data_IF_632237622311
#
_entry.id   IF_632237622311
#
_cell.length_a   1.000
_cell.length_b   1.000
_cell.length_c   1.000
_cell.angle_alpha   90.00
_cell.angle_beta   90.00
_cell.angle_gamma   90.00
#
_symmetry.space_group_name_H-M   'P 1'
#
loop_
_entity.id
_entity.type
_entity.pdbx_description
1 polymer ?
#
# COMPACT_ATOMS: atom_id res chain seq x y z
N UNK A 1 -4.78 43.91 -26.23
CA UNK A 1 -3.62 43.66 -26.25
C UNK A 1 -4.06 44.08 -24.26
N UNK A 2 -3.87 42.52 -23.70
CA UNK A 2 -4.12 43.18 -22.06
C UNK A 2 -2.44 42.88 -21.28
N UNK A 3 -2.84 43.82 -20.66
CA UNK A 3 -1.68 43.86 -19.59
C UNK A 3 -1.22 43.00 -18.72
N UNK A 4 0.10 41.95 -18.80
CA UNK A 4 0.51 41.34 -17.83
C UNK A 4 1.54 42.65 -16.76
N UNK A 5 0.73 41.72 -15.42
CA UNK A 5 1.27 42.30 -14.00
C UNK A 5 1.94 40.98 -13.72
N UNK A 6 3.27 41.49 -13.74
CA UNK A 6 4.39 41.46 -13.13
C UNK A 6 4.28 41.01 -11.34
N UNK A 7 3.48 40.11 -10.61
CA UNK A 7 4.46 39.72 -8.99
C UNK A 7 5.43 39.52 -9.12
N UNK A 8 6.21 40.63 -8.38
CA UNK A 8 8.08 39.56 -7.38
C UNK A 8 8.09 39.92 -6.09
N UNK A 9 9.15 38.84 -5.52
CA UNK A 9 9.42 39.17 -4.17
C UNK A 9 8.50 39.06 -3.14
N UNK A 10 8.55 38.11 -2.14
CA UNK A 10 10.16 38.14 -1.26
C UNK A 10 10.38 36.71 -0.34
N UNK A 11 11.25 36.43 -0.40
CA UNK A 11 12.12 34.91 0.27
C UNK A 11 12.49 35.68 1.48
N UNK A 12 11.47 35.52 2.45
CA UNK A 12 12.39 35.77 4.46
C UNK A 12 12.94 33.91 4.81
N UNK A 13 14.23 34.54 5.11
CA UNK A 13 15.55 33.77 5.11
C UNK A 13 14.80 33.67 6.99
N UNK A 14 14.58 32.81 7.69
CA UNK A 14 14.39 32.89 9.07
C UNK A 14 15.35 31.79 9.31
N UNK A 15 16.43 32.39 9.92
CA UNK A 15 17.48 31.86 11.26
C UNK A 15 17.10 31.81 12.29
N UNK A 16 16.80 30.64 12.45
CA UNK A 16 16.50 29.93 13.77
C UNK A 16 17.62 29.48 14.93
N UNK A 17 17.66 29.98 15.77
CA UNK A 17 18.79 29.76 17.46
C UNK A 17 18.88 28.26 17.59
N UNK A 18 19.49 27.45 17.69
CA UNK A 18 20.30 26.28 17.79
C UNK A 18 20.07 26.15 19.63
N UNK A 19 19.53 26.13 20.23
CA UNK A 19 19.47 26.13 21.87
C UNK A 19 19.65 24.42 22.55
N UNK A 20 20.68 23.61 22.46
CA UNK A 20 21.43 22.29 22.93
C UNK A 20 20.92 22.62 24.07
N UNK A 21 19.62 21.82 24.63
CA UNK A 21 19.86 21.81 26.15
C UNK A 21 20.19 19.98 26.19
N UNK A 22 21.11 19.77 26.75
CA UNK A 22 22.11 18.49 27.17
C UNK A 22 21.28 18.02 28.83
N UNK A 23 19.84 17.23 28.38
CA UNK A 23 19.08 16.66 29.19
C UNK A 23 20.21 15.02 29.51
N UNK A 24 21.01 15.19 30.63
CA UNK A 24 21.64 13.60 31.04
C UNK A 24 20.84 13.23 31.99
N UNK A 25 19.86 12.00 30.94
CA UNK A 25 19.40 10.93 31.54
C UNK A 25 19.98 9.83 31.98
N UNK A 26 20.19 9.50 33.37
CA UNK A 26 20.42 8.30 34.06
C UNK A 26 19.77 6.82 33.44
N UNK A 27 20.84 6.29 32.50
CA UNK A 27 19.63 4.96 32.12
C UNK A 27 20.23 3.79 33.38
N UNK A 28 19.46 3.41 33.98
CA UNK A 28 19.10 2.69 34.79
C UNK A 28 19.05 0.86 33.90
N UNK A 29 20.14 0.57 33.39
CA UNK A 29 19.89 -0.60 32.78
C UNK A 29 18.78 -2.01 33.31
N UNK A 30 17.99 -1.54 33.04
CA UNK A 30 17.30 -3.09 33.67
C UNK A 30 17.58 -3.33 31.70
N UNK A 31 18.22 -4.67 32.21
CA UNK A 31 18.67 -5.74 30.76
C UNK A 31 17.65 -5.70 30.70
N UNK A 32 16.48 -5.88 29.95
CA UNK A 32 15.86 -7.14 29.52
C UNK A 32 16.26 -7.93 29.21
N UNK A 33 15.47 -9.54 29.66
CA UNK A 33 16.27 -10.73 29.25
C UNK A 33 15.43 -10.77 28.07
N UNK A 34 16.23 -10.97 26.85
CA UNK A 34 16.23 -11.52 25.62
C UNK A 34 15.39 -12.70 25.89
N UNK A 35 14.52 -12.71 25.30
CA UNK A 35 14.21 -14.14 25.25
C UNK A 35 14.81 -15.07 24.29
N UNK A 36 15.34 -16.31 24.68
CA UNK A 36 15.43 -17.53 24.05
C UNK A 36 14.79 -17.58 22.59
N UNK A 37 15.23 -17.72 22.04
CA UNK A 37 15.05 -18.05 20.44
C UNK A 37 14.66 -19.58 20.48
N UNK A 38 13.05 -19.17 20.82
CA UNK A 38 12.13 -20.80 20.52
C UNK A 38 12.82 -21.25 19.26
N UNK A 39 12.80 -22.63 18.99
CA UNK A 39 13.21 -23.63 17.68
C UNK A 39 11.86 -23.52 17.13
N UNK A 40 11.76 -22.57 15.90
CA UNK A 40 10.59 -22.45 14.91
C UNK A 40 11.13 -23.58 14.00
N UNK A 41 9.65 -24.82 13.91
CA UNK A 41 9.82 -25.99 13.24
C UNK A 41 10.02 -25.59 11.59
N UNK A 42 10.71 -25.84 10.56
CA UNK A 42 10.76 -25.60 9.24
C UNK A 42 9.60 -26.14 9.25
N UNK A 43 9.43 -25.14 8.30
CA UNK A 43 7.39 -24.94 7.64
C UNK A 43 7.68 -25.47 5.89
N UNK A 44 9.13 -25.67 5.74
CA UNK A 44 9.28 -25.56 4.12
C UNK A 44 8.67 -24.72 3.43
N UNK A 45 8.91 -24.37 1.64
CA UNK A 45 8.81 -23.42 1.07
C UNK A 45 7.14 -23.27 0.59
N UNK A 46 6.45 -22.15 1.15
CA UNK A 46 5.33 -21.99 0.67
C UNK A 46 5.09 -22.57 -0.04
N UNK A 47 4.03 -23.24 -0.70
CA UNK A 47 3.09 -23.40 -1.59
C UNK A 47 1.58 -22.46 -1.97
N UNK A 48 0.94 -21.64 -2.33
CA UNK A 48 -0.12 -21.95 -2.86
C UNK A 48 -1.23 -22.81 -2.77
N UNK A 49 -2.00 -22.94 -2.16
CA UNK A 49 -3.04 -24.06 -1.92
C UNK A 49 -4.41 -23.90 -2.97
N UNK A 50 -4.45 -22.37 -2.92
CA UNK A 50 -5.48 -22.39 -4.22
C UNK A 50 -5.04 -22.43 -5.63
N UNK A 51 -5.99 -22.74 -6.27
CA UNK A 51 -5.47 -23.00 -7.67
C UNK A 51 -5.43 -21.63 -8.25
N UNK A 52 -4.63 -21.41 -9.52
CA UNK A 52 -4.36 -20.20 -9.73
C UNK A 52 -5.20 -19.59 -10.66
N UNK A 53 -6.25 -19.74 -11.70
CA UNK A 53 -7.48 -19.28 -12.00
C UNK A 53 -8.61 -19.00 -10.44
N UNK A 54 -9.00 -19.97 -9.71
CA UNK A 54 -9.77 -19.53 -8.72
C UNK A 54 -8.90 -18.14 -7.69
N UNK A 55 -7.56 -17.68 -7.77
CA UNK A 55 -6.95 -16.78 -7.00
C UNK A 55 -7.05 -15.49 -8.21
N UNK A 56 -6.95 -15.90 -9.64
CA UNK A 56 -7.29 -14.24 -10.29
C UNK A 56 -8.81 -13.94 -10.45
N UNK A 57 -10.02 -14.86 -10.27
CA UNK A 57 -11.34 -14.52 -10.22
C UNK A 57 -11.40 -14.06 -9.09
N UNK A 58 -10.81 -14.29 -7.60
CA UNK A 58 -11.14 -13.41 -6.47
C UNK A 58 -10.22 -11.98 -6.49
N UNK A 59 -9.03 -12.37 -7.35
CA UNK A 59 -8.56 -10.48 -7.02
C UNK A 59 -9.32 -9.43 -7.54
N UNK A 60 -9.56 -10.36 -9.24
CA UNK A 60 -10.80 -9.63 -10.18
C UNK A 60 -11.73 -9.41 -9.34
N UNK A 61 -12.74 -9.68 -8.40
CA UNK A 61 -14.00 -9.71 -7.67
C UNK A 61 -13.66 -8.21 -6.50
N UNK A 62 -12.70 -9.11 -6.10
CA UNK A 62 -11.92 -7.60 -5.47
C UNK A 62 -12.12 -6.40 -5.50
N UNK A 63 -11.21 -6.34 -6.99
CA UNK A 63 -10.83 -4.98 -7.37
C UNK A 63 -11.95 -4.42 -7.99
N UNK A 64 -13.29 -5.09 -8.37
CA UNK A 64 -14.72 -4.78 -8.85
C UNK A 64 -15.24 -3.89 -7.57
N UNK A 65 -14.96 -5.12 -6.33
CA UNK A 65 -15.82 -4.36 -5.22
C UNK A 65 -15.48 -2.84 -4.83
N UNK A 66 -14.04 -2.22 -5.17
CA UNK A 66 -13.48 -1.34 -4.80
C UNK A 66 -13.88 -0.33 -5.61
N UNK A 67 -13.81 -0.72 -7.03
CA UNK A 67 -14.46 0.39 -7.80
C UNK A 67 -16.33 1.05 -7.83
N UNK A 68 -16.65 -0.25 -7.46
CA UNK A 68 -18.12 -0.02 -7.35
C UNK A 68 -18.27 0.55 -6.03
N UNK A 69 -17.71 0.44 -4.99
CA UNK A 69 -17.71 1.22 -3.46
C UNK A 69 -17.41 2.49 -3.83
N UNK A 70 -16.77 2.82 -4.51
CA UNK A 70 -15.85 4.26 -4.92
C UNK A 70 -16.96 4.89 -6.24
N UNK A 71 -17.59 4.47 -6.38
CA UNK A 71 -18.59 5.22 -7.36
C UNK A 71 -19.63 6.07 -6.35
N UNK A 72 -19.78 5.91 -4.97
CA UNK A 72 -20.66 6.89 -4.13
C UNK A 72 -19.61 6.62 -3.00
N UNK A 73 -18.72 7.64 -2.75
CA UNK A 73 -18.07 8.03 -2.07
C UNK A 73 -18.41 8.62 -0.67
N UNK A 74 -18.16 7.94 0.62
CA UNK A 74 -18.29 8.20 1.99
C UNK A 74 -17.79 6.93 2.75
N UNK A 75 -17.66 7.24 4.42
CA UNK A 75 -17.14 6.42 5.72
C UNK A 75 -17.33 5.17 5.26
N UNK A 76 -18.76 4.75 4.63
CA UNK A 76 -19.02 3.09 4.38
C UNK A 76 -18.02 2.68 3.51
N UNK A 77 -18.25 3.79 2.40
CA UNK A 77 -17.21 3.28 1.13
C UNK A 77 -15.87 3.04 1.75
N UNK A 78 -15.21 3.51 1.97
CA UNK A 78 -13.93 3.98 2.08
C UNK A 78 -13.43 2.82 3.48
N UNK A 79 -14.71 2.18 4.34
CA UNK A 79 -14.11 1.22 5.10
C UNK A 79 -14.38 -0.41 3.93
N UNK A 80 -15.34 -0.38 3.41
CA UNK A 80 -15.06 -1.65 1.82
C UNK A 80 -14.35 -1.54 1.31
N UNK A 81 -13.20 -0.39 0.69
CA UNK A 81 -12.35 -0.28 -0.03
C UNK A 81 -11.01 -0.80 0.70
N UNK A 82 -11.41 -0.36 1.89
CA UNK A 82 -9.82 -0.84 3.07
C UNK A 82 -10.05 -2.33 3.14
N UNK A 83 -11.29 -2.80 3.30
CA UNK A 83 -11.08 -4.39 3.63
C UNK A 83 -10.70 -5.02 2.13
N UNK A 84 -11.37 -4.31 1.39
CA UNK A 84 -10.99 -5.51 -0.52
C UNK A 84 -9.87 -5.14 -1.00
N UNK A 85 -8.99 -3.87 -0.42
CA UNK A 85 -7.89 -3.72 -0.59
C UNK A 85 -6.71 -4.45 -0.08
N UNK A 86 -7.07 -4.87 1.58
CA UNK A 86 -6.09 -5.64 2.09
C UNK A 86 -6.34 -6.82 1.84
N UNK A 87 -7.51 -7.24 1.18
CA UNK A 87 -7.81 -8.77 0.69
C UNK A 87 -6.79 -8.97 -0.50
N UNK A 88 -6.93 -7.86 -1.41
CA UNK A 88 -6.31 -7.81 -2.49
C UNK A 88 -4.56 -8.25 -2.39
N UNK A 89 -4.37 -7.44 -1.62
CA UNK A 89 -2.90 -7.77 -1.42
C UNK A 89 -2.68 -9.14 -0.12
N UNK A 90 -2.96 -9.60 0.29
CA UNK A 90 -3.25 -10.80 0.92
C UNK A 90 -3.01 -11.62 -0.58
N UNK A 91 -4.20 -11.91 -1.24
CA UNK A 91 -4.12 -12.42 -3.00
C UNK A 91 -2.65 -12.28 -3.82
N UNK A 92 -2.44 -11.20 -3.76
CA UNK A 92 -1.16 -10.83 -4.68
C UNK A 92 0.16 -11.42 -3.83
N UNK A 93 -0.07 -11.04 -2.63
CA UNK A 93 1.03 -11.68 -1.36
C UNK A 93 1.24 -13.37 -1.94
N UNK A 94 0.21 -14.05 -2.30
CA UNK A 94 -0.08 -15.52 -2.10
C UNK A 94 0.45 -15.47 -4.02
N UNK A 95 0.21 -15.08 -4.53
CA UNK A 95 0.01 -14.77 -6.23
C UNK A 95 1.61 -15.06 -6.45
N UNK A 96 2.39 -14.49 -6.04
CA UNK A 96 3.70 -14.21 -6.44
C UNK A 96 4.25 -15.48 -6.50
N UNK A 97 3.92 -16.53 -5.44
CA UNK A 97 4.37 -18.16 -5.63
C UNK A 97 3.63 -19.01 -6.38
N UNK A 98 3.23 -18.57 -7.89
CA UNK A 98 2.69 -19.55 -8.32
C UNK A 98 3.47 -19.46 -9.51
N UNK A 99 4.74 -18.35 -9.87
CA UNK A 99 5.93 -18.15 -11.07
C UNK A 99 7.12 -17.72 -10.07
N UNK A 100 8.30 -18.61 -10.43
CA UNK A 100 9.49 -18.02 -10.56
C UNK A 100 10.00 -16.66 -11.21
N UNK A 101 9.44 -16.40 -11.87
CA UNK A 101 9.84 -15.68 -13.06
C UNK A 101 9.78 -13.79 -12.34
N UNK A 102 10.84 -13.58 -12.27
CA UNK A 102 11.08 -11.74 -11.84
C UNK A 102 10.45 -11.20 -12.02
N UNK A 103 9.67 -10.81 -13.43
CA UNK A 103 9.03 -9.77 -13.29
C UNK A 103 7.53 -10.07 -12.71
N UNK A 104 7.24 -11.64 -13.15
CA UNK A 104 5.89 -12.24 -12.52
C UNK A 104 6.21 -11.52 -10.95
N UNK A 105 6.80 -11.83 -10.17
CA UNK A 105 7.49 -12.15 -8.69
C UNK A 105 7.03 -10.48 -8.14
N UNK A 106 7.68 -9.44 -9.46
CA UNK A 106 7.65 -8.13 -9.23
C UNK A 106 6.29 -7.67 -9.21
N UNK A 107 5.77 -7.61 -10.23
CA UNK A 107 4.25 -7.77 -10.85
C UNK A 107 3.16 -8.15 -9.51
N UNK A 108 3.38 -9.31 -8.95
CA UNK A 108 2.49 -9.46 -8.07
C UNK A 108 2.77 -8.54 -6.56
N UNK A 109 4.48 -8.43 -6.55
CA UNK A 109 4.82 -7.35 -5.29
C UNK A 109 4.35 -5.45 -5.61
N UNK A 110 4.76 -5.21 -7.13
CA UNK A 110 3.81 -3.86 -7.17
C UNK A 110 2.02 -4.14 -6.83
N UNK A 111 1.45 -5.03 -7.12
CA UNK A 111 -0.04 -5.26 -6.89
C UNK A 111 -0.54 -5.04 -5.30
N UNK A 112 -0.06 -5.98 -4.85
CA UNK A 112 0.30 -5.67 -3.18
C UNK A 112 0.34 -4.34 -2.67
N UNK A 113 1.32 -4.14 -2.95
CA UNK A 113 2.23 -2.76 -2.19
C UNK A 113 0.96 -1.57 -2.34
N UNK A 114 0.32 -1.57 -4.19
CA UNK A 114 -0.52 -0.08 -4.30
C UNK A 114 -1.55 -0.41 -3.49
N UNK A 115 -2.21 -1.95 -3.55
CA UNK A 115 -3.37 -2.31 -2.69
C UNK A 115 -3.28 -2.10 -0.76
N UNK A 116 -1.91 -1.77 -0.92
CA UNK A 116 -1.92 -1.47 0.87
C UNK A 116 -2.00 -0.07 1.04
N UNK A 117 -1.22 0.70 -0.21
CA UNK A 117 -1.18 2.07 0.02
C UNK A 117 -2.78 2.66 -0.38
N UNK A 118 -3.61 1.80 -1.16
CA UNK A 118 -5.05 2.06 -1.29
C UNK A 118 -5.69 2.00 0.18
N UNK A 119 -5.29 0.68 0.65
CA UNK A 119 -5.95 0.00 2.12
C UNK A 119 -5.76 1.72 3.35
N UNK A 120 -4.62 2.08 3.11
CA UNK A 120 -4.25 3.34 3.85
C UNK A 120 -4.65 4.61 3.84
N UNK A 121 -5.28 4.82 1.97
CA UNK A 121 -5.33 6.22 1.83
C UNK A 121 -7.28 5.61 2.43
N UNK A 122 -7.58 4.73 2.47
CA UNK A 122 -9.31 4.53 3.20
C UNK A 122 -9.23 4.33 4.30
N UNK A 123 -8.00 4.00 5.27
CA UNK A 123 -8.08 4.16 6.31
C UNK A 123 -8.27 5.41 7.53
N UNK A 124 -8.23 7.00 6.02
CA UNK A 124 -8.48 7.84 6.39
C UNK A 124 -9.62 9.04 6.47
N UNK A 125 -10.82 7.66 6.30
CA UNK A 125 -12.04 8.31 6.82
C UNK A 125 -12.55 9.34 6.19
N UNK A 126 -13.52 10.16 6.90
CA UNK A 126 -14.02 11.34 5.91
C UNK A 126 -12.91 12.32 5.50
N UNK A 127 -11.76 12.21 5.93
CA UNK A 127 -10.57 12.94 5.02
C UNK A 127 -9.63 12.25 3.70
N UNK A 128 -10.43 11.05 3.28
CA UNK A 128 -9.79 10.43 2.34
C UNK A 128 -9.63 11.14 1.11
N UNK A 129 -8.98 11.29 0.05
CA UNK A 129 -8.72 11.67 -1.22
C UNK A 129 -9.22 10.83 -2.15
N UNK A 130 -10.39 11.15 -2.33
CA UNK A 130 -11.38 10.23 -3.35
C UNK A 130 -10.31 10.35 -5.06
N UNK A 131 -9.75 11.12 -4.93
CA UNK A 131 -9.22 11.40 -6.38
C UNK A 131 -7.88 10.36 -5.97
N UNK A 132 -7.34 10.53 -5.09
CA UNK A 132 -5.86 9.55 -4.93
C UNK A 132 -6.24 8.23 -5.15
N UNK A 133 -7.40 8.20 -4.51
CA UNK A 133 -7.97 6.62 -4.24
C UNK A 133 -8.25 6.09 -5.55
N UNK A 134 -8.98 6.47 -6.79
CA UNK A 134 -9.18 6.55 -8.06
C UNK A 134 -8.04 6.12 -8.86
N UNK A 135 -6.97 7.21 -8.55
CA UNK A 135 -5.35 7.18 -9.22
C UNK A 135 -4.84 5.49 -8.96
N UNK A 136 -5.07 5.09 -7.55
CA UNK A 136 -4.65 3.76 -7.15
C UNK A 136 -5.43 2.78 -7.66
N UNK A 137 -6.51 2.62 -8.14
CA UNK A 137 -7.47 1.74 -8.29
C UNK A 137 -6.76 1.57 -9.83
N UNK A 138 -7.05 2.61 -10.76
CA UNK A 138 -5.94 2.97 -11.92
C UNK A 138 -4.83 1.95 -12.26
N UNK A 139 -4.08 2.12 -11.49
CA UNK A 139 -2.70 2.02 -10.87
C UNK A 139 -2.54 -0.08 -10.61
N UNK A 140 -3.54 -0.48 -9.95
CA UNK A 140 -3.96 -2.00 -9.94
C UNK A 140 -4.33 -2.81 -11.13
N UNK A 141 -5.67 -1.92 -11.65
CA UNK A 141 -5.95 -2.56 -13.03
C UNK A 141 -4.92 -2.32 -14.08
N UNK A 142 -3.98 -1.45 -14.33
CA UNK A 142 -2.57 -1.59 -15.36
C UNK A 142 -1.84 -2.29 -15.02
N UNK A 143 -1.28 -2.70 -13.47
CA UNK A 143 -0.53 -3.47 -13.17
C UNK A 143 -1.19 -5.09 -13.71
N UNK A 144 -2.85 -5.17 -12.84
CA UNK A 144 -3.09 -6.40 -13.93
C UNK A 144 -3.10 -6.91 -14.92
N UNK A 145 -3.57 -5.71 -16.13
CA UNK A 145 -3.05 -6.05 -17.36
C UNK A 145 -1.73 -6.33 -17.84
N UNK A 146 -0.47 -5.69 -17.34
CA UNK A 146 0.32 -5.54 -17.74
C UNK A 146 1.15 -7.01 -17.93
N UNK A 147 0.52 -7.83 -16.58
CA UNK A 147 0.73 -9.33 -16.32
C UNK A 147 0.08 -10.43 -16.89
N UNK A 148 -1.01 -9.88 -17.44
CA UNK A 148 -1.95 -10.61 -18.15
C UNK A 148 -1.51 -10.65 -19.68
N UNK A 149 -1.15 -9.41 -20.13
CA UNK A 149 -0.29 -9.39 -21.80
C UNK A 149 0.99 -10.35 -21.62
N UNK A 150 1.61 -10.77 -20.59
CA UNK A 150 2.58 -11.95 -20.75
C UNK A 150 2.10 -13.26 -20.29
N UNK A 151 1.56 -13.33 -19.26
CA UNK A 151 1.35 -14.83 -19.05
C UNK A 151 -0.06 -15.05 -18.92
N UNK A 152 -1.48 -14.58 -19.40
CA UNK A 152 -2.27 -14.92 -20.06
C UNK A 152 -2.45 -15.83 -21.40
#
# INVERSE_FOLDING_TARGET
MQKMHRNVLTASVAAGILTTVFLLASRVGLAQATPAPQDVPDRGPFKPVAELEMLMEAQESHLHGMEDALKTPGEKAFKVVRFHAQVLAELANVNRFHRDKADYVSWATQLRDTALELAGKAAQGSDADTGAMLGLVEKLKSTCTACHDVYD
#
